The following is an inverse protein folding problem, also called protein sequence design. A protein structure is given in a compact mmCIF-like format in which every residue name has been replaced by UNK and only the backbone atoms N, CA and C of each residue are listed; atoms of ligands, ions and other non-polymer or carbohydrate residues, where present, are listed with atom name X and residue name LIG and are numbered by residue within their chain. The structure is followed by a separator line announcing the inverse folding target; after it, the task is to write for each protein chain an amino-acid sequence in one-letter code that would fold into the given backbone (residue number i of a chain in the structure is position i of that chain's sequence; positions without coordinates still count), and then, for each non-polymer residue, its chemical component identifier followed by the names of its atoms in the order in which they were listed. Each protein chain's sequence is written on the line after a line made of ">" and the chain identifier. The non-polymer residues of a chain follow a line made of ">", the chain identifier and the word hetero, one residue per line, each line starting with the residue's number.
data_IF_632154160674
#
_entry.id   IF_632154160674
#
_cell.length_a   1.000
_cell.length_b   1.000
_cell.length_c   1.000
_cell.angle_alpha   90.00
_cell.angle_beta   90.00
_cell.angle_gamma   90.00
#
_symmetry.space_group_name_H-M   'P 1'
#
loop_
_entity.id
_entity.type
_entity.pdbx_description
1 polymer ?
#
# COMPACT_ATOMS: atom_id res chain seq x y z
N UNK A 1 7.61 4.79 5.94
CA UNK A 1 6.60 3.97 5.75
C UNK A 1 5.92 4.69 7.35
N UNK A 2 6.30 5.60 7.46
CA UNK A 2 5.36 6.20 8.90
C UNK A 2 3.92 6.88 7.91
N UNK A 3 4.07 7.35 6.55
CA UNK A 3 2.32 7.43 6.36
C UNK A 3 1.55 6.62 5.80
N UNK A 4 2.09 5.35 5.73
CA UNK A 4 1.06 4.21 5.47
C UNK A 4 0.69 3.91 7.14
N UNK A 5 1.28 3.84 8.22
CA UNK A 5 0.77 3.68 9.64
C UNK A 5 -0.26 4.60 9.74
N UNK A 6 -0.48 5.73 9.29
CA UNK A 6 -1.43 6.69 9.59
C UNK A 6 -2.73 6.24 9.18
N UNK A 7 -3.08 5.39 7.98
CA UNK A 7 -4.38 4.71 7.85
C UNK A 7 -4.52 3.15 8.30
N UNK A 8 -3.10 2.58 8.33
CA UNK A 8 -3.08 1.21 8.30
C UNK A 8 -2.26 0.21 9.69
N UNK A 9 -2.33 -0.78 9.74
CA UNK A 9 -1.96 -1.52 10.73
C UNK A 9 -0.92 -2.21 10.10
N UNK A 10 0.33 -2.23 10.51
CA UNK A 10 1.57 -3.08 9.71
C UNK A 10 2.33 -3.52 11.56
N UNK A 11 2.53 -4.65 11.16
CA UNK A 11 3.01 -5.51 12.01
C UNK A 11 2.60 -5.55 13.54
N UNK A 12 0.62 -5.07 13.73
CA UNK A 12 0.06 -4.70 15.06
C UNK A 12 -0.07 -3.14 15.72
N UNK A 13 1.13 -2.42 14.33
CA UNK A 13 0.78 -0.93 15.48
C UNK A 13 0.53 -0.14 13.78
N UNK A 14 -0.36 1.29 14.39
CA UNK A 14 -0.61 2.04 13.39
C UNK A 14 -2.13 2.29 13.27
N UNK A 15 -2.85 2.88 12.12
CA UNK A 15 -4.34 3.43 11.83
C UNK A 15 -5.03 2.25 11.75
N UNK A 16 -6.09 2.38 11.89
CA UNK A 16 -7.19 1.06 11.47
C UNK A 16 -8.41 1.99 10.26
N UNK A 17 -8.30 2.99 10.07
CA UNK A 17 -9.09 4.06 8.67
C UNK A 17 -8.38 3.00 7.53
N UNK A 18 -7.86 2.01 7.22
CA UNK A 18 -7.56 1.48 5.85
C UNK A 18 -7.38 -0.24 6.61
N UNK A 19 -7.78 -1.31 5.91
CA UNK A 19 -7.16 -2.52 6.16
C UNK A 19 -5.73 -2.78 6.70
N UNK A 20 -5.94 -3.70 7.70
CA UNK A 20 -4.50 -3.87 7.99
C UNK A 20 -3.45 -4.80 6.84
N UNK A 21 -2.20 -3.91 6.62
CA UNK A 21 -1.10 -4.55 5.81
C UNK A 21 -0.02 -5.34 6.79
N UNK A 22 -0.25 -5.78 7.67
CA UNK A 22 0.70 -6.72 8.39
C UNK A 22 -0.04 -8.28 7.68
N UNK A 23 1.18 -9.03 7.27
CA UNK A 23 1.50 -10.52 6.52
C UNK A 23 0.73 -9.86 5.08
N UNK A 24 0.80 -8.31 4.45
CA UNK A 24 0.23 -8.25 3.35
C UNK A 24 0.91 -9.33 2.47
N UNK A 25 2.06 -9.26 1.80
CA UNK A 25 3.39 -10.20 1.49
C UNK A 25 2.67 -11.65 1.26
N UNK A 26 2.19 -12.18 2.36
CA UNK A 26 1.55 -13.59 2.01
C UNK A 26 0.57 -13.91 1.51
N UNK A 27 -0.54 -12.31 1.31
CA UNK A 27 -2.07 -12.14 1.07
C UNK A 27 -1.90 -11.73 -0.46
N UNK A 28 -0.98 -10.93 -0.73
CA UNK A 28 -1.05 -10.89 -2.04
C UNK A 28 0.39 -10.54 -3.05
N UNK A 29 0.43 -11.15 -4.37
CA UNK A 29 1.65 -10.63 -5.09
C UNK A 29 2.25 -9.58 -5.05
N UNK A 30 3.30 -9.47 -5.62
CA UNK A 30 3.91 -7.86 -6.12
C UNK A 30 3.23 -6.95 -7.06
N UNK A 31 2.36 -8.17 -8.33
CA UNK A 31 1.52 -7.42 -8.78
C UNK A 31 0.19 -6.85 -8.77
N UNK A 32 -0.12 -7.12 -7.87
CA UNK A 32 -1.55 -6.87 -6.70
C UNK A 32 -1.75 -6.02 -6.14
N UNK A 33 -0.12 -6.06 -5.34
CA UNK A 33 0.56 -4.95 -4.75
C UNK A 33 0.65 -3.57 -5.58
N UNK A 34 1.45 -3.81 -6.75
CA UNK A 34 1.41 -2.49 -7.57
C UNK A 34 0.42 -2.08 -7.82
N UNK A 35 -0.84 -2.85 -8.61
CA UNK A 35 -2.04 -2.67 -9.04
C UNK A 35 -2.74 -1.59 -8.18
N UNK A 36 -2.77 -2.55 -6.50
CA UNK A 36 -3.56 -1.54 -6.10
C UNK A 36 -2.92 -0.15 -5.29
N UNK A 37 -1.74 0.27 -5.59
CA UNK A 37 -0.87 1.33 -4.93
C UNK A 37 -1.26 2.11 -6.29
N UNK A 38 -1.55 1.93 -7.51
CA UNK A 38 -1.00 2.65 -8.53
C UNK A 38 -2.54 2.78 -9.17
N UNK A 39 -3.25 2.27 -9.61
CA UNK A 39 -4.50 2.23 -10.48
C UNK A 39 -5.63 2.15 -9.46
N UNK A 40 -6.02 3.58 -8.74
CA UNK A 40 -6.71 4.15 -8.79
C UNK A 40 -8.08 4.08 -9.60
N UNK A 41 -9.12 3.24 -9.91
CA UNK A 41 -10.14 3.56 -10.65
C UNK A 41 -11.24 4.59 -10.24
N UNK A 42 -11.27 5.60 -11.26
CA UNK A 42 -12.29 6.77 -10.33
C UNK A 42 -13.30 6.83 -10.21
N UNK A 43 -13.72 5.52 -10.22
CA UNK A 43 -15.51 5.00 -10.56
C UNK A 43 -16.11 5.31 -8.78
N UNK A 44 -14.89 5.13 -7.69
CA UNK A 44 -15.46 5.32 -6.33
C UNK A 44 -14.65 6.14 -6.02
N UNK A 45 -15.06 7.70 -6.00
CA UNK A 45 -14.77 8.55 -5.45
C UNK A 45 -14.27 8.78 -3.48
N UNK A 46 -14.55 7.39 -3.18
CA UNK A 46 -14.20 7.66 -1.81
C UNK A 46 -13.14 6.43 -1.45
N UNK A 47 -12.12 6.90 -2.16
CA UNK A 47 -11.09 6.16 -1.81
C UNK A 47 -10.12 6.89 -1.28
N UNK A 48 -9.88 6.89 0.01
CA UNK A 48 -8.72 7.73 0.81
C UNK A 48 -7.22 7.64 0.66
N UNK A 49 -7.23 6.73 -0.07
CA UNK A 49 -5.57 6.07 -0.30
C UNK A 49 -5.06 6.63 -1.46
N UNK A 50 -3.93 7.62 -1.66
CA UNK A 50 -3.17 7.97 -2.19
C UNK A 50 -2.71 7.37 -3.19
N UNK A 51 -2.47 7.89 -4.42
CA UNK A 51 -2.23 7.37 -6.26
C UNK A 51 -0.34 7.08 -5.30
N UNK A 52 0.13 6.34 -5.86
CA UNK A 52 1.65 6.17 -5.51
C UNK A 52 2.26 6.18 -7.11
N UNK A 53 1.52 6.85 -8.08
CA UNK A 53 1.86 6.61 -9.88
C UNK A 53 3.14 6.83 -10.21
N UNK A 54 3.15 8.94 -9.57
CA UNK A 54 4.46 9.47 -9.05
C UNK A 54 5.76 9.13 -8.91
N UNK A 55 5.66 7.90 -8.21
CA UNK A 55 7.29 7.47 -8.27
C UNK A 55 7.88 6.64 -8.80
N UNK A 56 9.47 7.42 -9.14
CA UNK A 56 10.10 6.60 -9.90
C UNK A 56 9.78 5.06 -9.93
N UNK A 57 10.63 4.65 -10.67
CA UNK A 57 10.65 3.11 -11.01
C UNK A 57 11.03 2.29 -9.64
N UNK A 58 12.68 2.76 -9.29
CA UNK A 58 13.48 2.61 -8.09
C UNK A 58 12.68 2.89 -6.98
N UNK A 59 12.25 3.51 -6.76
CA UNK A 59 11.68 4.26 -4.96
C UNK A 59 10.40 3.41 -5.25
N UNK A 60 9.96 3.40 -6.49
CA UNK A 60 8.08 2.01 -6.25
C UNK A 60 8.42 0.68 -6.01
N UNK A 61 9.83 0.37 -6.49
CA UNK A 61 10.17 -0.98 -6.18
C UNK A 61 10.59 -1.18 -4.52
N UNK A 62 11.47 -0.41 -4.46
CA UNK A 62 11.56 -0.13 -2.48
C UNK A 62 10.48 -0.10 -2.00
N UNK A 63 8.97 0.49 -2.10
CA UNK A 63 8.27 0.51 -1.77
C UNK A 63 7.62 -0.90 -1.53
N UNK A 64 7.17 -1.60 -2.61
CA UNK A 64 6.98 -3.18 -3.13
C UNK A 64 7.44 -3.90 -2.22
N UNK A 65 9.22 -4.15 -2.27
CA UNK A 65 9.81 -5.01 -1.51
C UNK A 65 9.68 -4.50 0.29
N UNK A 66 9.47 -3.18 0.07
CA UNK A 66 8.75 -3.29 1.90
C UNK A 66 7.84 -3.58 2.46
N UNK A 67 6.52 -4.05 1.33
CA UNK A 67 5.47 -4.27 1.46
C UNK A 67 5.65 -6.09 1.78
N UNK A 68 5.89 -6.42 0.51
CA UNK A 68 6.36 -7.75 0.90
C UNK A 68 7.04 -8.47 2.26
N UNK A 69 8.01 -7.84 2.63
CA UNK A 69 8.34 -7.77 4.41
C UNK A 69 7.12 -7.60 5.35
N UNK A 70 6.24 -6.96 5.03
CA UNK A 70 5.46 -6.65 5.94
C UNK A 70 4.06 -8.07 6.76
#
# INVERSE_FOLDING_TARGET
>A
MLGCRACHRLSGKGGQLGPSLSGIGQRMTRRDLRQKLMVHNEANAERHMPSYDYLFESERQQLLDRLEQQ
#
